data_IF_405810226947
#
_entry.id   IF_405810226947
#
_cell.length_a   1.000
_cell.length_b   1.000
_cell.length_c   1.000
_cell.angle_alpha   90.00
_cell.angle_beta   90.00
_cell.angle_gamma   90.00
#
_symmetry.space_group_name_H-M   'P 1'
#
loop_
_entity.id
_entity.type
_entity.pdbx_description
1 polymer ?
#
# COMPACT_ATOMS: atom_id res chain seq x y z
N UNK A 1 -4.22 -3.38 3.97
CA UNK A 1 -5.45 -2.59 4.30
C UNK A 1 -5.14 -1.95 5.76
N UNK A 2 -5.13 -0.63 5.54
CA UNK A 2 -6.03 -0.10 7.17
C UNK A 2 -6.93 0.94 7.24
N UNK A 3 -7.72 0.54 8.16
CA UNK A 3 -8.59 1.52 8.51
C UNK A 3 -8.50 2.06 9.63
N UNK A 4 -8.49 4.11 9.67
CA UNK A 4 -7.85 4.59 10.01
C UNK A 4 -8.79 6.24 10.53
N UNK A 5 -9.00 5.92 11.65
CA UNK A 5 -9.67 7.03 12.27
C UNK A 5 -8.89 8.32 12.79
N UNK A 6 -9.53 9.45 11.99
CA UNK A 6 -8.72 10.65 11.86
C UNK A 6 -9.20 11.90 11.76
N UNK A 7 -9.10 12.75 12.60
CA UNK A 7 -9.41 13.77 13.60
C UNK A 7 -8.15 15.42 12.65
N UNK A 8 -6.80 14.87 12.82
CA UNK A 8 -5.89 15.65 12.92
C UNK A 8 -4.60 14.43 12.59
N UNK A 9 -3.71 15.04 12.14
CA UNK A 9 -2.39 14.36 12.36
C UNK A 9 -1.83 13.66 13.61
N UNK A 10 -1.68 14.50 13.83
CA UNK A 10 -1.47 14.37 15.61
C UNK A 10 -2.89 13.39 16.39
N UNK A 11 -4.03 13.32 16.00
CA UNK A 11 -5.31 12.42 16.36
C UNK A 11 -5.74 11.25 15.45
N UNK A 12 -4.29 10.35 14.90
CA UNK A 12 -5.01 10.05 13.91
C UNK A 12 -4.30 7.92 14.36
N UNK A 13 -5.83 7.47 15.25
CA UNK A 13 -5.35 6.04 15.26
C UNK A 13 -6.10 5.17 14.25
N UNK A 14 -5.66 3.77 14.10
CA UNK A 14 -5.17 3.00 13.17
C UNK A 14 -6.35 1.79 13.71
N UNK A 15 -7.67 1.82 13.62
CA UNK A 15 -8.71 0.99 13.81
C UNK A 15 -8.47 -0.47 13.48
N UNK A 16 -8.07 -0.53 12.48
CA UNK A 16 -8.24 -2.49 11.53
C UNK A 16 -6.54 -2.25 10.84
N UNK A 17 -5.68 -3.41 10.55
CA UNK A 17 -4.55 -3.69 9.86
C UNK A 17 -4.62 -4.95 9.26
N UNK A 18 -4.93 -4.95 7.77
CA UNK A 18 -5.30 -6.68 7.63
C UNK A 18 -3.80 -6.69 6.64
N UNK A 19 -3.08 -7.24 6.52
CA UNK A 19 -1.78 -7.97 5.68
C UNK A 19 -2.10 -9.22 4.83
N UNK A 20 -2.26 -9.43 3.51
CA UNK A 20 -1.90 -10.45 2.91
C UNK A 20 -0.88 -11.25 2.19
N UNK A 21 -0.02 -11.69 2.23
CA UNK A 21 1.36 -11.94 1.44
C UNK A 21 0.66 -12.65 0.44
N UNK A 22 1.50 -12.74 -0.72
CA UNK A 22 0.76 -13.39 -1.84
C UNK A 22 2.60 -13.32 -2.71
N UNK A 23 2.41 -14.46 -3.50
CA UNK A 23 3.14 -14.59 -4.24
C UNK A 23 3.06 -13.84 -5.60
N UNK A 24 2.31 -12.78 -6.05
CA UNK A 24 2.26 -11.63 -7.21
C UNK A 24 3.40 -11.09 -7.59
N UNK A 25 4.31 -10.91 -6.41
CA UNK A 25 5.26 -10.18 -6.55
C UNK A 25 6.33 -10.95 -7.59
N UNK A 26 6.56 -11.99 -7.52
CA UNK A 26 7.82 -13.85 -7.60
C UNK A 26 6.98 -13.83 -9.55
N UNK A 27 5.55 -13.89 -9.25
CA UNK A 27 4.91 -13.91 -10.90
C UNK A 27 5.26 -13.18 -11.72
N UNK A 28 5.55 -11.59 -11.21
CA UNK A 28 5.35 -10.81 -12.61
C UNK A 28 7.25 -10.47 -12.50
N UNK A 29 8.06 -10.86 -11.56
CA UNK A 29 9.37 -10.63 -11.73
C UNK A 29 10.02 -11.67 -12.83
N UNK A 30 9.65 -12.71 -12.49
CA UNK A 30 9.67 -14.14 -13.41
C UNK A 30 9.14 -13.91 -14.73
N UNK A 31 7.57 -13.53 -15.04
CA UNK A 31 6.86 -13.55 -16.33
C UNK A 31 6.60 -12.29 -16.88
N UNK A 32 6.86 -11.10 -16.56
CA UNK A 32 6.70 -10.07 -16.97
C UNK A 32 4.99 -9.79 -16.68
N UNK A 33 4.28 -10.34 -16.14
CA UNK A 33 2.91 -10.23 -16.15
C UNK A 33 2.09 -11.19 -15.28
N UNK A 34 0.91 -11.37 -14.41
CA UNK A 34 0.20 -11.75 -13.57
C UNK A 34 -0.76 -12.74 -15.04
N UNK A 35 -1.42 -14.20 -14.42
CA UNK A 35 -1.82 -14.96 -14.90
C UNK A 35 -3.43 -14.70 -14.41
N UNK A 36 -4.00 -15.17 -14.92
CA UNK A 36 -5.40 -14.54 -14.87
C UNK A 36 -6.23 -15.52 -14.36
N UNK A 37 -5.37 -16.39 -12.94
CA UNK A 37 -5.41 -16.76 -11.98
C UNK A 37 -5.31 -16.40 -10.73
N UNK A 38 -3.88 -15.34 -10.95
CA UNK A 38 -3.69 -14.28 -10.07
C UNK A 38 -4.56 -13.40 -10.10
N UNK A 39 -4.95 -12.65 -11.35
CA UNK A 39 -5.58 -11.65 -10.96
C UNK A 39 -7.25 -12.20 -10.48
N UNK A 40 -7.59 -13.52 -10.71
CA UNK A 40 -8.54 -13.78 -10.02
C UNK A 40 -8.79 -13.93 -8.16
N UNK A 41 -7.89 -14.56 -8.03
CA UNK A 41 -7.21 -14.50 -6.70
C UNK A 41 -7.43 -13.03 -6.28
N UNK A 42 -6.30 -12.21 -7.08
CA UNK A 42 -6.57 -10.20 -6.12
C UNK A 42 -7.86 -9.92 -6.28
N UNK A 43 -8.75 -10.04 -7.19
CA UNK A 43 -9.67 -9.72 -7.38
C UNK A 43 -10.75 -10.11 -6.59
N UNK A 44 -10.42 -11.45 -5.49
CA UNK A 44 -11.33 -12.50 -4.49
C UNK A 44 -10.90 -11.86 -3.00
N UNK A 45 -9.48 -11.35 -2.94
CA UNK A 45 -8.86 -10.45 -1.80
C UNK A 45 -9.59 -9.68 -1.48
N UNK A 46 -9.40 -8.29 -2.78
CA UNK A 46 -10.18 -6.83 -3.12
C UNK A 46 -11.76 -7.21 -2.49
N UNK A 47 -12.34 -8.40 -3.02
CA UNK A 47 -13.93 -8.01 -2.44
C UNK A 47 -13.81 -8.03 -0.96
N UNK A 48 -12.88 -8.90 -0.74
CA UNK A 48 -12.63 -9.38 0.73
C UNK A 48 -12.76 -7.85 1.65
N UNK A 49 -11.51 -7.43 0.90
CA UNK A 49 -11.02 -6.13 1.95
C UNK A 49 -12.44 -5.14 1.66
N UNK A 50 -13.59 -5.12 0.53
CA UNK A 50 -14.22 -4.64 0.23
C UNK A 50 -15.50 -4.46 1.40
N UNK A 51 -15.37 -5.92 2.16
CA UNK A 51 -16.41 -5.64 3.18
C UNK A 51 -16.61 -5.64 4.02
N UNK A 52 -14.80 -5.44 4.23
CA UNK A 52 -14.20 -4.79 5.89
C UNK A 52 -14.96 -2.97 5.85
N UNK A 53 -14.32 -2.47 4.50
CA UNK A 53 -14.38 -1.83 4.82
C UNK A 53 -16.25 -1.24 4.41
N UNK A 54 -17.28 -1.77 4.32
CA UNK A 54 -18.39 -1.97 4.39
C UNK A 54 -19.28 -2.18 6.14
N UNK A 55 -18.45 -3.24 6.79
CA UNK A 55 -18.71 -3.18 8.09
C UNK A 55 -18.26 -1.83 8.83
N UNK A 56 -17.27 -1.57 8.90
CA UNK A 56 -16.14 -0.54 9.08
C UNK A 56 -17.26 0.62 9.46
N UNK A 57 -18.05 0.48 7.81
CA UNK A 57 -18.94 2.60 7.54
C UNK A 57 -17.41 3.06 6.73
N UNK A 58 -16.77 2.99 6.38
CA UNK A 58 -15.34 3.70 5.61
C UNK A 58 -15.92 4.07 4.45
N UNK A 59 -16.22 5.79 4.96
CA UNK A 59 -16.52 6.37 3.66
C UNK A 59 -15.82 6.93 2.72
N UNK A 60 -14.30 7.29 2.66
CA UNK A 60 -13.27 7.39 1.90
C UNK A 60 -12.16 6.76 1.92
N UNK A 61 -12.09 6.19 0.98
CA UNK A 61 -10.87 4.98 0.62
C UNK A 61 -9.72 5.67 -0.44
N UNK A 62 -8.46 4.84 -0.58
CA UNK A 62 -8.16 5.06 -1.87
C UNK A 62 -7.24 4.06 -1.78
N UNK A 63 -7.06 3.13 -3.23
CA UNK A 63 -6.56 1.60 -3.53
C UNK A 63 -5.29 2.27 -3.92
N UNK A 64 -4.43 2.26 -3.79
CA UNK A 64 -2.93 2.10 -4.93
C UNK A 64 -2.03 0.56 -4.96
N UNK A 65 -1.67 0.38 -6.10
CA UNK A 65 -0.83 -0.42 -7.09
C UNK A 65 0.46 0.06 -7.17
N UNK A 66 1.88 -0.47 -6.45
CA UNK A 66 2.94 -0.73 -6.23
C UNK A 66 3.75 -1.16 -7.59
N UNK A 67 5.12 -1.64 -7.41
CA UNK A 67 5.43 -2.15 -8.50
C UNK A 67 5.24 -3.48 -8.79
N UNK A 68 4.47 -4.46 -8.47
CA UNK A 68 3.79 -5.34 -9.14
C UNK A 68 2.86 -5.58 -10.48
N UNK A 69 2.02 -4.41 -10.04
CA UNK A 69 1.19 -3.78 -11.34
C UNK A 69 1.82 -3.06 -11.80
N UNK A 70 2.60 -1.81 -11.53
CA UNK A 70 3.35 -1.12 -12.78
C UNK A 70 4.57 -1.80 -12.96
N UNK A 71 5.25 -3.07 -12.58
CA UNK A 71 5.96 -3.93 -13.69
C UNK A 71 5.08 -4.74 -14.54
N UNK A 72 4.10 -4.69 -14.87
CA UNK A 72 3.45 -5.88 -15.24
C UNK A 72 3.02 -5.34 -16.43
N UNK A 73 3.63 -6.36 -17.93
CA UNK A 73 3.14 -6.18 -19.29
C UNK A 73 1.95 -5.78 -19.51
N UNK A 74 0.67 -6.81 -18.65
CA UNK A 74 -0.38 -6.62 -18.72
C UNK A 74 -1.23 -5.67 -17.56
N UNK A 75 -0.76 -4.57 -16.95
CA UNK A 75 -1.07 -3.96 -15.97
C UNK A 75 -2.55 -3.00 -16.31
N UNK A 76 -2.44 -2.86 -17.68
CA UNK A 76 -4.15 -2.10 -18.15
C UNK A 76 -5.33 -3.20 -17.85
N UNK A 77 -5.00 -4.25 -18.60
CA UNK A 77 -5.56 -5.62 -18.13
C UNK A 77 -6.28 -6.22 -17.18
N UNK A 78 -5.10 -6.07 -15.80
CA UNK A 78 -5.30 -6.26 -14.63
C UNK A 78 -6.18 -5.37 -13.52
N UNK A 79 -5.80 -3.71 -14.20
CA UNK A 79 -7.21 -2.65 -13.17
C UNK A 79 -7.95 -2.83 -13.49
N UNK A 80 -8.40 -3.11 -15.61
CA UNK A 80 -9.34 -3.03 -15.63
C UNK A 80 -10.56 -4.15 -15.44
N UNK A 81 -9.93 -5.72 -15.02
CA UNK A 81 -10.35 -6.54 -14.34
C UNK A 81 -11.00 -6.66 -12.66
N UNK A 82 -9.97 -5.40 -11.92
CA UNK A 82 -9.96 -5.20 -11.08
C UNK A 82 -11.80 -4.24 -11.13
N UNK A 83 -11.53 -3.24 -11.30
CA UNK A 83 -12.71 -2.14 -11.90
C UNK A 83 -13.76 -3.16 -11.76
N UNK A 84 -13.67 -3.60 -13.00
CA UNK A 84 -15.25 -4.70 -13.79
C UNK A 84 -15.45 -5.36 -12.52
N UNK A 85 -14.84 -6.48 -11.75
CA UNK A 85 -14.86 -7.70 -10.35
C UNK A 85 -14.94 -6.75 -9.23
N UNK A 86 -14.85 -5.86 -9.43
CA UNK A 86 -14.46 -5.00 -7.23
C UNK A 86 -14.98 -4.10 -7.10
N UNK A 87 -15.18 -3.32 -8.12
CA UNK A 87 -15.54 -1.36 -8.23
C UNK A 87 -14.50 -0.51 -7.77
N UNK A 88 -13.51 -1.13 -7.41
CA UNK A 88 -12.49 -0.07 -7.06
C UNK A 88 -11.54 0.26 -7.97
N UNK A 89 -11.74 1.53 -7.52
CA UNK A 89 -10.46 2.46 -8.83
C UNK A 89 -9.04 2.17 -8.18
N UNK A 90 -8.31 1.86 -8.83
CA UNK A 90 -6.81 1.33 -8.38
C UNK A 90 -6.39 2.57 -8.96
N UNK A 91 -5.06 3.09 -8.49
CA UNK A 91 -4.25 4.13 -9.04
C UNK A 91 -2.77 3.43 -8.66
N UNK A 92 -1.82 3.23 -9.97
CA UNK A 92 -0.96 3.08 -9.81
C UNK A 92 0.20 4.18 -9.75
N UNK A 93 0.74 4.07 -8.42
CA UNK A 93 1.82 5.18 -8.63
C UNK A 93 3.09 4.85 -9.25
N UNK A 94 3.54 5.83 -9.24
CA UNK A 94 5.09 6.32 -9.57
C UNK A 94 6.33 5.77 -8.54
N UNK A 95 7.51 5.25 -8.95
CA UNK A 95 8.55 5.42 -8.14
C UNK A 95 9.10 6.70 -6.96
N UNK A 96 8.85 7.74 -7.59
CA UNK A 96 8.82 9.26 -6.89
C UNK A 96 7.50 9.40 -5.76
N UNK A 97 6.57 8.89 -6.14
CA UNK A 97 5.58 8.63 -5.15
C UNK A 97 5.32 8.40 -4.03
N UNK A 98 5.73 6.57 -4.80
CA UNK A 98 5.81 5.60 -3.60
C UNK A 98 7.13 5.89 -2.39
N UNK A 99 8.27 6.58 -2.77
CA UNK A 99 8.63 6.91 -2.01
C UNK A 99 8.16 8.07 -1.19
N UNK A 100 8.22 9.05 -2.07
CA UNK A 100 7.38 10.78 -1.15
C UNK A 100 6.25 9.56 0.09
N UNK A 101 5.75 8.80 -0.18
CA UNK A 101 4.71 8.51 0.51
C UNK A 101 5.39 7.77 1.75
N UNK A 102 6.43 6.82 1.41
CA UNK A 102 7.10 5.94 2.63
C UNK A 102 7.79 6.99 3.34
N UNK A 103 8.44 8.25 2.62
CA UNK A 103 8.79 9.36 3.70
C UNK A 103 8.32 10.25 4.48
N UNK A 104 6.91 10.33 4.28
CA UNK A 104 5.91 10.84 5.15
C UNK A 104 5.43 10.27 6.19
N UNK A 105 5.19 8.84 5.53
CA UNK A 105 4.82 7.68 6.67
C UNK A 105 5.81 7.83 7.95
N UNK A 106 7.03 7.68 7.64
CA UNK A 106 8.45 7.53 8.37
C UNK A 106 8.88 9.09 9.20
N UNK A 107 8.26 10.29 8.60
CA UNK A 107 8.22 11.48 9.62
C UNK A 107 7.13 11.18 10.66
N UNK A 108 5.91 10.83 10.20
CA UNK A 108 5.13 10.40 10.84
C UNK A 108 5.46 9.74 12.04
N UNK A 109 6.03 8.76 11.87
CA UNK A 109 6.40 7.46 13.20
C UNK A 109 7.74 8.43 13.93
N UNK A 110 8.43 8.86 13.55
CA UNK A 110 9.80 9.47 14.24
C UNK A 110 9.22 10.67 14.74
N UNK A 111 8.34 11.42 14.44
CA UNK A 111 7.62 12.67 15.36
C UNK A 111 6.86 11.52 16.59
N UNK A 112 5.97 10.98 16.60
CA UNK A 112 5.25 10.04 17.80
C UNK A 112 6.67 9.67 18.45
N UNK A 113 7.35 8.90 17.98
CA UNK A 113 8.25 8.20 18.69
C UNK A 113 9.58 9.34 19.37
N UNK A 114 9.53 10.46 19.13
CA UNK A 114 10.46 11.81 19.63
C UNK A 114 9.42 12.07 21.16
N UNK A 115 8.39 12.12 21.19
CA UNK A 115 7.57 12.78 21.47
C UNK A 115 7.53 11.69 22.66
N UNK A 116 7.82 10.04 22.42
CA UNK A 116 7.99 8.96 23.67
C UNK A 116 9.01 9.03 23.83
N UNK A 117 10.13 9.57 23.47
CA UNK A 117 11.86 9.28 24.02
C UNK A 117 12.75 10.80 24.53
N UNK A 118 11.66 11.77 24.68
CA UNK A 118 12.14 13.06 25.18
C UNK A 118 13.33 13.43 24.37
N UNK A 119 13.05 13.32 23.00
CA UNK A 119 13.50 14.01 21.76
C UNK A 119 15.02 13.46 21.96
N UNK A 120 15.51 12.62 22.44
CA UNK A 120 16.69 11.54 22.24
C UNK A 120 17.58 10.92 20.93
N UNK A 121 16.46 11.08 19.76
CA UNK A 121 16.74 10.78 18.58
C UNK A 121 17.14 12.25 17.75
N UNK A 122 18.63 11.72 17.13
CA UNK A 122 19.55 12.80 16.60
C UNK A 122 18.70 13.81 15.23
N UNK A 123 18.85 14.67 15.36
CA UNK A 123 18.66 15.28 14.03
C UNK A 123 18.54 14.68 12.59
N UNK A 124 20.25 14.20 12.02
CA UNK A 124 20.02 13.92 11.15
C UNK A 124 19.76 12.15 11.24
N UNK A 125 19.01 11.23 9.98
CA UNK A 125 18.89 10.06 9.98
C UNK A 125 19.00 9.17 8.47
N UNK A 126 19.52 8.13 8.19
CA UNK A 126 19.30 7.83 6.88
C UNK A 126 18.33 6.65 7.21
N UNK A 127 17.16 6.54 5.99
CA UNK A 127 16.43 6.19 6.09
C UNK A 127 16.86 4.76 4.70
N UNK A 128 16.59 3.80 4.78
CA UNK A 128 16.87 2.62 3.87
C UNK A 128 15.94 1.56 4.26
N UNK A 129 15.05 1.57 2.74
CA UNK A 129 14.07 1.09 2.06
C UNK A 129 14.21 -0.11 1.58
N UNK A 130 14.36 -1.62 1.94
CA UNK A 130 14.63 -2.82 1.05
C UNK A 130 13.36 -3.45 0.96
N UNK A 131 12.79 -3.29 -0.69
CA UNK A 131 11.35 -4.25 -0.82
C UNK A 131 11.96 -4.72 -2.05
N UNK A 132 11.06 -6.02 -2.37
CA UNK A 132 11.22 -7.18 -3.25
C UNK A 132 11.53 -6.34 -4.74
N UNK A 133 10.98 -5.44 -5.17
CA UNK A 133 11.13 -4.49 -6.57
C UNK A 133 12.67 -3.49 -6.18
N UNK A 134 12.84 -2.51 -5.29
CA UNK A 134 13.79 -1.81 -5.34
C UNK A 134 14.47 -1.83 -3.53
N UNK A 135 15.48 -0.75 -3.72
CA UNK A 135 16.71 -0.25 -2.40
C UNK A 135 16.40 0.92 -2.52
N UNK A 136 15.12 2.08 -1.67
CA UNK A 136 15.30 3.08 -1.52
C UNK A 136 16.59 3.62 -0.05
N UNK A 137 16.58 5.11 -0.54
CA UNK A 137 17.72 5.64 0.33
C UNK A 137 17.48 7.07 0.75
N UNK A 138 16.70 7.73 2.08
CA UNK A 138 16.37 9.03 1.89
C UNK A 138 16.74 9.32 3.47
#
# INVERSE_FOLDING_TARGET
>A
MKIVEYASMDEMRIIESVRKDTSFGEEVFNHKKLSFDSIRKLCRMLNGLKQLLSDYQVKVYAVYATAVIREADNARSILDLIRVNTGFNVQVVDMPQEIYFKHFALQYLLRRFNKEQEGRLGRNFLFVDITSGCVGLT
#
